data_IF_748902269353
#
_entry.id   IF_748902269353
#
_cell.length_a   1.000
_cell.length_b   1.000
_cell.length_c   1.000
_cell.angle_alpha   90.00
_cell.angle_beta   90.00
_cell.angle_gamma   90.00
#
_symmetry.space_group_name_H-M   'P 1'
#
loop_
_entity.id
_entity.type
_entity.pdbx_description
1 polymer ?
#
# COMPACT_ATOMS: atom_id res chain seq x y z
N UNK A 1 -18.10 -18.39 26.59
CA UNK A 1 -18.00 -17.73 25.36
C UNK A 1 -18.59 -16.08 25.34
N UNK A 2 -17.95 -15.19 26.12
CA UNK A 2 -18.47 -14.04 26.06
C UNK A 2 -16.84 -12.84 26.68
N UNK A 3 -16.07 -12.99 24.94
CA UNK A 3 -15.06 -12.05 25.77
C UNK A 3 -14.15 -10.93 24.14
N UNK A 4 -15.06 -12.28 23.14
CA UNK A 4 -14.73 -11.26 21.73
C UNK A 4 -15.92 -10.34 21.49
N UNK A 5 -17.12 -10.10 22.46
CA UNK A 5 -18.31 -9.22 21.74
C UNK A 5 -18.30 -8.03 22.48
N UNK A 6 -17.38 -8.10 23.82
CA UNK A 6 -17.56 -6.28 24.54
C UNK A 6 -16.34 -5.32 24.10
N UNK A 7 -15.50 -5.89 23.21
CA UNK A 7 -14.45 -5.03 22.69
C UNK A 7 -14.88 -4.37 21.32
N UNK A 8 -16.04 -5.11 20.70
CA UNK A 8 -16.74 -4.46 19.21
C UNK A 8 -17.99 -3.60 20.32
N UNK A 9 -18.53 -3.90 20.89
CA UNK A 9 -19.59 -2.98 21.85
C UNK A 9 -19.50 -1.66 21.98
N UNK A 10 -18.26 -1.52 22.38
CA UNK A 10 -17.50 -0.17 23.08
C UNK A 10 -17.21 0.74 22.07
N UNK A 11 -16.94 0.20 20.61
CA UNK A 11 -16.88 0.93 19.88
C UNK A 11 -18.16 1.30 19.20
N UNK A 12 -19.26 1.40 19.62
CA UNK A 12 -20.79 2.45 19.39
C UNK A 12 -20.89 3.71 19.39
N UNK A 13 -20.00 4.45 19.56
CA UNK A 13 -19.87 6.35 19.61
C UNK A 13 -18.95 6.38 18.46
N UNK A 14 -19.51 6.76 16.86
CA UNK A 14 -19.48 7.79 16.02
C UNK A 14 -17.33 7.63 15.66
N UNK A 15 -16.70 6.68 15.95
CA UNK A 15 -15.35 6.39 15.46
C UNK A 15 -15.48 6.26 14.04
N UNK A 16 -15.16 7.21 13.01
CA UNK A 16 -14.45 6.79 11.31
C UNK A 16 -13.85 5.61 11.65
N UNK A 17 -13.88 4.37 11.84
CA UNK A 17 -13.38 3.26 11.65
C UNK A 17 -12.77 3.03 10.31
N UNK A 18 -11.47 2.88 10.26
CA UNK A 18 -10.91 3.08 8.85
C UNK A 18 -9.70 1.57 8.31
N UNK A 19 -9.77 1.34 7.91
CA UNK A 19 -8.61 0.21 7.60
C UNK A 19 -7.97 0.18 6.12
N UNK A 20 -6.75 -0.11 6.19
CA UNK A 20 -5.75 -0.08 5.65
C UNK A 20 -5.64 0.93 5.01
N UNK A 21 -5.26 2.09 6.01
CA UNK A 21 -4.49 3.21 6.09
C UNK A 21 -3.27 3.25 6.35
N UNK A 22 -3.00 4.31 4.72
CA UNK A 22 -1.60 4.74 4.28
C UNK A 22 -0.96 5.84 4.78
N UNK A 23 0.39 5.78 4.49
CA UNK A 23 1.00 6.94 4.68
C UNK A 23 1.33 7.60 3.69
N UNK A 24 1.43 9.00 3.49
CA UNK A 24 1.78 10.02 2.41
C UNK A 24 3.28 9.93 2.32
N UNK A 25 3.94 10.18 1.35
CA UNK A 25 5.17 9.68 1.19
C UNK A 25 6.03 11.06 0.53
N UNK A 26 6.78 11.31 0.05
CA UNK A 26 7.19 12.12 -1.24
C UNK A 26 8.83 11.88 -1.76
N UNK A 27 9.48 11.54 -2.77
CA UNK A 27 10.86 11.38 -2.82
C UNK A 27 11.22 12.43 -4.12
N UNK A 28 12.57 12.70 -4.05
CA UNK A 28 12.91 13.43 -4.47
C UNK A 28 13.06 13.26 -6.66
N UNK A 29 13.44 13.87 -7.46
CA UNK A 29 14.09 13.18 -8.44
C UNK A 29 14.46 14.92 -8.73
N UNK A 30 15.85 14.95 -8.90
CA UNK A 30 16.83 15.74 -9.64
C UNK A 30 16.78 15.89 -11.13
N UNK A 31 16.24 17.14 -11.77
CA UNK A 31 16.47 17.02 -12.59
C UNK A 31 18.02 17.33 -12.96
N UNK A 32 18.94 16.78 -13.94
CA UNK A 32 20.34 16.95 -14.25
C UNK A 32 20.72 15.26 -13.40
N UNK A 33 21.22 14.39 -13.67
CA UNK A 33 21.94 13.74 -13.75
C UNK A 33 22.66 12.80 -12.77
N UNK A 34 22.09 13.37 -11.48
CA UNK A 34 22.83 12.47 -10.43
C UNK A 34 22.52 11.84 -9.22
N UNK A 35 20.73 12.15 -8.90
CA UNK A 35 20.35 11.54 -7.77
C UNK A 35 18.11 11.20 -8.59
N UNK A 36 18.33 9.99 -8.54
CA UNK A 36 16.72 9.96 -8.47
C UNK A 36 16.10 9.46 -7.15
N UNK A 37 16.14 9.74 -6.34
CA UNK A 37 15.57 8.91 -4.92
C UNK A 37 14.42 8.32 -4.94
N UNK A 38 13.70 8.29 -6.15
CA UNK A 38 12.75 7.30 -5.96
C UNK A 38 12.77 6.15 -6.25
N UNK A 39 13.75 5.83 -6.73
CA UNK A 39 14.44 4.47 -6.57
C UNK A 39 15.17 4.15 -5.95
N UNK A 40 15.23 2.63 -5.49
CA UNK A 40 16.20 1.67 -4.20
C UNK A 40 17.28 1.38 -5.24
N UNK A 41 17.97 1.72 -6.45
CA UNK A 41 19.06 1.37 -7.72
C UNK A 41 19.57 2.60 -8.14
N UNK A 42 20.58 2.48 -8.76
CA UNK A 42 21.33 3.24 -9.36
C UNK A 42 22.64 3.42 -8.86
N UNK A 43 23.57 4.15 -9.51
CA UNK A 43 25.06 3.73 -9.11
C UNK A 43 25.30 5.46 -7.78
N UNK A 44 24.60 6.22 -7.93
CA UNK A 44 24.62 7.41 -6.98
C UNK A 44 23.62 6.67 -6.02
N UNK A 45 22.53 6.13 -5.62
CA UNK A 45 21.90 5.75 -4.54
C UNK A 45 22.93 4.33 -4.04
N UNK A 46 23.57 3.70 -4.81
CA UNK A 46 23.76 2.45 -4.19
C UNK A 46 25.78 3.10 -3.70
N UNK A 47 25.79 3.99 -3.92
CA UNK A 47 27.06 4.56 -3.73
C UNK A 47 26.94 5.73 -2.30
N UNK A 48 25.98 5.90 -2.01
CA UNK A 48 25.48 7.20 -1.58
C UNK A 48 25.58 8.14 -1.73
N UNK A 49 26.43 8.85 -3.04
CA UNK A 49 26.41 9.99 -3.50
C UNK A 49 25.12 10.72 -3.27
N UNK A 50 24.18 10.19 -3.94
CA UNK A 50 23.09 10.69 -4.13
C UNK A 50 22.22 11.45 -3.35
N UNK A 51 22.92 11.91 -1.69
CA UNK A 51 22.20 12.30 -1.10
C UNK A 51 20.37 12.35 -0.42
N UNK A 52 20.21 11.18 -0.62
CA UNK A 52 18.55 10.56 -0.18
C UNK A 52 18.72 10.40 1.03
N UNK A 53 18.10 11.14 1.53
CA UNK A 53 17.68 11.10 3.11
C UNK A 53 16.78 9.95 3.17
N UNK A 54 16.50 9.17 5.13
CA UNK A 54 16.17 8.06 4.62
C UNK A 54 14.83 7.45 4.47
N UNK A 55 13.55 8.95 4.32
CA UNK A 55 12.56 8.73 3.89
C UNK A 55 12.18 8.00 2.43
N UNK A 56 13.18 8.96 1.43
CA UNK A 56 12.97 8.34 0.05
C UNK A 56 13.84 7.41 0.07
N UNK A 57 14.60 6.45 0.99
CA UNK A 57 15.54 5.40 0.67
C UNK A 57 14.19 4.25 1.28
N UNK A 58 13.58 4.60 1.97
CA UNK A 58 12.32 3.94 2.79
C UNK A 58 11.13 3.53 1.86
N UNK A 59 10.78 4.45 0.93
CA UNK A 59 9.89 4.95 -0.15
C UNK A 59 10.28 4.10 -1.49
N UNK A 60 11.96 3.81 -1.71
CA UNK A 60 12.58 3.18 -2.68
C UNK A 60 12.14 1.41 -2.28
N UNK A 61 12.44 1.08 -0.56
CA UNK A 61 12.45 0.09 -0.61
C UNK A 61 10.36 -1.02 -0.62
N UNK A 62 9.94 0.31 0.09
CA UNK A 62 8.58 0.23 -0.23
C UNK A 62 7.77 -0.57 -1.59
N UNK A 63 8.29 -0.06 -2.47
CA UNK A 63 8.35 -0.02 -3.87
C UNK A 63 8.72 -1.32 -4.82
N UNK A 64 10.02 -1.38 -4.26
CA UNK A 64 10.66 -2.88 -4.19
C UNK A 64 9.86 -3.96 -3.66
N UNK A 65 9.42 -3.55 -2.56
CA UNK A 65 8.04 -4.75 -1.52
C UNK A 65 7.00 -4.36 -2.40
N UNK A 66 6.76 -3.89 -3.77
CA UNK A 66 5.44 -3.77 -4.01
C UNK A 66 4.25 -3.54 -2.94
N UNK A 67 4.52 -1.94 -2.26
CA UNK A 67 3.52 -1.69 -0.67
C UNK A 67 2.96 0.08 -1.09
N UNK A 68 3.61 0.64 -2.58
CA UNK A 68 3.60 1.93 -2.92
C UNK A 68 2.65 2.35 -3.95
N UNK A 69 1.68 3.01 -3.94
CA UNK A 69 0.87 3.88 -5.04
C UNK A 69 1.29 4.97 -5.07
N UNK A 70 2.01 5.19 -6.65
CA UNK A 70 1.96 6.48 -7.01
C UNK A 70 0.74 7.25 -7.62
N UNK A 71 1.34 8.92 -6.92
CA UNK A 71 -0.21 9.76 -6.92
C UNK A 71 0.05 10.53 -7.89
N UNK A 72 1.18 10.84 -7.97
CA UNK A 72 1.62 12.16 -8.73
C UNK A 72 3.04 12.67 -8.44
N UNK A 73 3.33 13.46 -9.72
CA UNK A 73 5.03 14.58 -9.36
C UNK A 73 4.35 15.83 -9.42
N UNK A 74 5.32 16.72 -8.60
CA UNK A 74 4.69 18.19 -8.58
C UNK A 74 6.31 18.79 -8.38
N UNK A 75 6.26 19.55 -8.73
CA UNK A 75 7.17 20.87 -8.74
C UNK A 75 8.11 21.64 -6.61
N UNK A 76 8.35 20.82 -6.40
CA UNK A 76 8.76 21.14 -5.01
C UNK A 76 9.60 22.63 -4.93
N UNK A 77 10.13 23.01 -6.09
CA UNK A 77 11.43 24.21 -5.82
C UNK A 77 10.93 24.76 -7.21
N UNK A 78 10.70 25.79 -7.04
CA UNK A 78 10.15 26.61 -8.93
C UNK A 78 10.80 28.28 -8.11
N UNK A 79 11.60 28.28 -9.46
CA UNK A 79 12.20 30.08 -9.43
C UNK A 79 11.74 30.37 -10.84
N UNK A 80 11.46 32.08 -10.68
CA UNK A 80 11.20 32.78 -12.10
C UNK A 80 10.54 32.01 -12.81
N UNK A 81 9.71 30.91 -12.44
CA UNK A 81 8.65 29.91 -13.23
C UNK A 81 9.09 28.66 -13.68
N UNK A 82 10.57 28.40 -13.76
CA UNK A 82 11.05 27.09 -13.64
C UNK A 82 11.16 26.19 -12.45
N UNK A 83 10.54 25.22 -12.33
CA UNK A 83 10.60 24.26 -11.74
C UNK A 83 12.43 23.35 -11.48
N UNK A 84 12.88 24.06 -10.70
CA UNK A 84 14.39 23.64 -10.21
C UNK A 84 14.35 21.85 -9.61
N UNK A 85 13.36 21.60 -8.84
CA UNK A 85 13.33 20.68 -8.34
C UNK A 85 11.80 20.10 -8.36
N UNK A 86 11.93 18.68 -8.48
CA UNK A 86 10.63 17.87 -8.81
C UNK A 86 10.63 16.57 -7.58
N UNK A 87 9.66 16.41 -7.10
CA UNK A 87 9.09 15.33 -6.24
C UNK A 87 7.97 14.81 -7.16
N UNK A 88 8.01 13.14 -6.52
CA UNK A 88 6.97 12.10 -7.33
C UNK A 88 6.08 12.37 -5.35
N UNK A 89 4.91 11.74 -5.69
CA UNK A 89 4.33 11.88 -3.99
C UNK A 89 3.72 10.45 -4.27
N UNK A 90 3.52 9.42 -2.96
CA UNK A 90 3.04 8.22 -2.74
C UNK A 90 2.32 8.32 -1.61
N UNK A 91 1.43 6.89 -1.71
CA UNK A 91 0.11 6.72 -0.28
C UNK A 91 1.34 4.99 -0.06
N UNK A 92 2.08 4.58 0.98
CA UNK A 92 2.77 4.10 1.23
C UNK A 92 1.70 2.96 2.42
N UNK A 93 1.73 1.35 2.25
CA UNK A 93 1.10 0.97 2.98
C UNK A 93 1.94 0.01 4.10
N UNK A 94 1.32 -0.98 4.76
CA UNK A 94 2.24 -1.61 5.60
C UNK A 94 1.79 -2.98 4.82
N UNK A 95 0.75 -3.60 4.27
CA UNK A 95 0.95 -4.70 3.46
C UNK A 95 0.59 -4.60 1.89
N UNK A 96 0.54 -5.65 1.63
CA UNK A 96 0.16 -5.62 -0.25
C UNK A 96 -0.88 -5.95 -0.26
N UNK A 97 -1.70 -6.81 0.77
CA UNK A 97 -2.83 -6.64 0.89
C UNK A 97 -3.55 -5.33 0.80
N UNK A 98 -3.13 -4.54 1.98
CA UNK A 98 -3.89 -3.09 2.17
C UNK A 98 -3.72 -2.25 0.77
N UNK A 99 -2.14 -2.58 -0.01
CA UNK A 99 -2.06 -1.68 -0.88
C UNK A 99 -2.80 -2.25 -2.23
N UNK A 100 -3.48 -3.53 -2.29
CA UNK A 100 -4.55 -4.07 -3.56
C UNK A 100 -5.82 -3.46 -3.04
N UNK A 101 -6.28 -3.42 -1.83
CA UNK A 101 -8.19 -2.99 -1.50
C UNK A 101 -7.75 -1.86 -1.64
N UNK A 102 -6.91 -1.11 -1.29
CA UNK A 102 -6.84 0.59 -1.65
C UNK A 102 -6.38 0.74 -3.67
N UNK A 103 -5.74 0.11 -4.28
CA UNK A 103 -5.18 0.44 -4.95
C UNK A 103 -6.55 0.37 -5.87
N UNK A 104 -6.73 -1.30 -6.01
CA UNK A 104 -7.50 -1.87 -6.94
C UNK A 104 -9.16 -1.44 -6.64
N UNK A 105 -9.66 -1.81 -5.39
CA UNK A 105 -10.87 -1.52 -4.93
C UNK A 105 -11.68 -0.42 -4.54
N UNK A 106 -10.83 0.76 -3.70
CA UNK A 106 -11.11 2.27 -3.55
C UNK A 106 -11.03 2.94 -4.77
N UNK A 107 -9.73 3.07 -5.20
CA UNK A 107 -9.32 3.35 -6.72
C UNK A 107 -9.83 3.48 -7.95
N UNK A 108 -9.70 1.62 -7.88
CA UNK A 108 -10.16 1.58 -9.96
C UNK A 108 -12.07 1.23 -9.56
N UNK A 109 -12.62 0.44 -8.24
CA UNK A 109 -13.85 -0.02 -8.47
C UNK A 109 -14.43 1.49 -8.22
N UNK A 110 -14.05 1.83 -6.98
CA UNK A 110 -14.92 2.68 -6.13
C UNK A 110 -14.59 4.23 -7.17
N UNK A 111 -14.12 4.34 -7.64
CA UNK A 111 -13.59 5.97 -8.43
C UNK A 111 -12.87 7.04 -7.48
N UNK A 112 -12.69 6.50 -6.08
CA UNK A 112 -11.73 7.07 -5.04
C UNK A 112 -10.48 7.27 -5.30
N UNK A 113 -9.96 8.34 -5.48
CA UNK A 113 -8.35 8.01 -6.05
C UNK A 113 -7.92 8.76 -4.93
N UNK A 114 -6.45 8.91 -5.03
CA UNK A 114 -5.61 9.28 -4.49
C UNK A 114 -5.08 10.51 -3.94
N UNK A 115 -5.80 12.04 -4.61
CA UNK A 115 -5.68 12.97 -4.51
C UNK A 115 -4.35 13.41 -5.23
N UNK A 116 -3.64 14.18 -5.17
CA UNK A 116 -1.95 14.92 -5.64
C UNK A 116 -1.31 14.72 -5.18
N UNK A 117 -0.38 14.08 -6.35
CA UNK A 117 1.78 14.64 -5.75
C UNK A 117 1.99 14.79 -4.29
N UNK A 118 1.41 16.23 -4.32
CA UNK A 118 2.18 17.25 -3.04
C UNK A 118 0.57 17.31 -2.42
N UNK A 119 -0.50 16.11 -2.14
CA UNK A 119 -1.37 16.52 -1.20
C UNK A 119 -2.32 14.99 -1.65
N UNK A 120 -1.77 13.88 -1.30
CA UNK A 120 -1.71 12.69 -1.18
C UNK A 120 -2.81 12.13 -0.16
N UNK A 121 -4.29 11.98 -0.97
CA UNK A 121 -4.97 11.32 0.28
C UNK A 121 -4.76 9.92 0.52
N UNK A 122 -4.69 9.24 1.37
CA UNK A 122 -3.95 7.90 1.77
C UNK A 122 -4.56 7.37 2.65
N UNK A 123 -5.96 8.13 2.94
CA UNK A 123 -6.93 7.86 4.38
C UNK A 123 -7.35 6.43 3.96
N UNK A 124 -7.28 5.55 5.47
CA UNK A 124 -8.21 4.38 5.44
C UNK A 124 -9.40 3.75 4.60
N UNK A 125 -9.76 2.87 4.10
CA UNK A 125 -11.20 2.43 3.77
C UNK A 125 -12.08 2.32 4.95
N UNK A 126 -13.43 3.52 4.43
CA UNK A 126 -14.53 2.78 5.69
C UNK A 126 -14.83 2.12 5.59
N UNK A 127 -15.80 1.43 6.51
CA UNK A 127 -16.91 0.02 6.30
C UNK A 127 -17.79 0.04 5.02
N UNK A 128 -18.61 1.01 4.95
CA UNK A 128 -19.06 1.57 3.65
C UNK A 128 -18.36 1.23 2.60
N UNK A 129 -17.25 1.62 2.31
CA UNK A 129 -16.43 1.32 0.86
C UNK A 129 -16.13 0.20 0.93
N UNK A 130 -15.60 -0.18 1.92
CA UNK A 130 -14.98 -1.54 1.87
C UNK A 130 -16.28 -2.95 1.43
N UNK A 131 -17.75 -2.37 2.11
CA UNK A 131 -19.02 -3.53 1.63
C UNK A 131 -19.11 -3.21 0.07
N UNK A 132 -18.77 -2.04 -0.90
CA UNK A 132 -19.04 -1.93 -2.00
C UNK A 132 -17.89 -2.50 -3.08
N UNK A 133 -16.48 -2.98 -2.82
CA UNK A 133 -15.86 -3.63 -3.50
C UNK A 133 -16.09 -4.64 -3.57
N UNK A 134 -16.10 -5.51 -4.96
CA UNK A 134 -16.08 -6.75 -4.86
C UNK A 134 -14.62 -7.32 -4.81
N UNK A 135 -14.51 -7.89 -4.29
CA UNK A 135 -13.18 -9.04 -3.29
C UNK A 135 -13.27 -9.86 -4.90
N UNK A 136 -13.62 -10.85 -5.33
CA UNK A 136 -13.36 -11.57 -6.49
C UNK A 136 -12.43 -11.10 -7.44
N UNK A 137 -12.84 -9.24 -7.83
CA UNK A 137 -11.93 -8.87 -9.27
C UNK A 137 -11.14 -8.02 -8.94
N UNK A 138 -10.65 -8.36 -7.17
CA UNK A 138 -9.38 -7.93 -6.79
C UNK A 138 -8.52 -9.10 -6.90
N UNK A 139 -7.00 -8.15 -7.73
CA UNK A 139 -6.21 -9.32 -7.78
C UNK A 139 -4.97 -9.23 -6.63
N UNK A 140 -4.80 -10.40 -5.99
CA UNK A 140 -3.88 -10.61 -4.92
C UNK A 140 -2.79 -11.40 -5.73
N UNK A 141 -2.61 -11.89 -6.64
CA UNK A 141 -1.26 -12.53 -6.64
C UNK A 141 0.20 -11.88 -6.31
N UNK A 142 0.31 -11.24 -5.49
CA UNK A 142 1.26 -10.50 -4.97
C UNK A 142 1.68 -10.76 -3.95
N UNK A 143 0.16 -10.73 -3.20
CA UNK A 143 -0.28 -11.21 -1.59
C UNK A 143 0.09 -12.57 -1.87
N UNK A 144 -0.61 -13.00 -2.46
CA UNK A 144 -0.16 -14.74 -2.42
C UNK A 144 1.22 -15.23 -2.57
N UNK A 145 2.15 -14.67 -3.02
CA UNK A 145 3.92 -14.72 -3.33
C UNK A 145 4.74 -14.44 -2.40
N UNK A 146 3.76 -13.42 -1.46
CA UNK A 146 4.79 -13.57 0.05
C UNK A 146 4.00 -14.32 0.97
N UNK A 147 3.06 -14.75 1.16
CA UNK A 147 2.18 -15.64 1.73
C UNK A 147 2.86 -16.85 1.14
N UNK A 148 3.36 -17.98 0.47
CA UNK A 148 3.46 -18.74 0.09
C UNK A 148 5.54 -18.73 0.29
N UNK A 149 5.98 -17.81 -0.15
CA UNK A 149 7.23 -17.45 0.35
C UNK A 149 7.69 -17.35 1.77
N UNK A 150 6.43 -17.46 2.65
CA UNK A 150 6.54 -17.33 4.48
C UNK A 150 7.17 -16.02 4.84
N UNK A 151 7.11 -15.02 4.18
CA UNK A 151 8.01 -13.70 4.28
C UNK A 151 7.40 -13.03 5.42
N UNK A 152 5.81 -12.91 5.73
CA UNK A 152 5.22 -12.04 6.60
C UNK A 152 4.23 -12.56 7.32
N UNK A 153 3.83 -13.82 7.53
CA UNK A 153 2.77 -14.32 8.55
C UNK A 153 3.07 -14.12 9.75
N UNK A 154 2.77 -13.44 11.02
CA UNK A 154 2.90 -13.67 12.29
C UNK A 154 2.21 -15.35 12.42
N UNK A 155 3.06 -16.17 12.97
CA UNK A 155 3.26 -17.57 13.64
C UNK A 155 1.82 -17.84 14.11
N UNK A 156 0.68 -17.78 14.13
CA UNK A 156 -0.57 -17.81 14.80
C UNK A 156 -1.39 -19.00 13.95
N UNK A 157 -0.81 -20.14 14.78
CA UNK A 157 -0.82 -21.21 13.65
C UNK A 157 -2.37 -21.86 13.58
N UNK A 158 -3.13 -21.27 14.86
CA UNK A 158 -4.68 -21.01 14.36
C UNK A 158 -5.36 -20.52 13.13
N UNK A 159 -4.62 -19.40 12.59
CA UNK A 159 -4.96 -18.76 11.89
C UNK A 159 -4.54 -19.19 10.45
N UNK A 160 -3.21 -19.87 10.05
CA UNK A 160 -2.72 -20.49 9.42
C UNK A 160 -3.74 -21.35 8.98
N UNK A 161 -4.06 -22.69 9.75
CA UNK A 161 -5.04 -24.29 9.88
C UNK A 161 -6.01 -23.40 9.41
N UNK A 162 -7.09 -22.38 9.86
CA UNK A 162 -8.41 -22.09 9.45
C UNK A 162 -7.93 -21.89 7.32
N UNK A 163 -6.97 -21.07 7.15
CA UNK A 163 -6.81 -20.55 6.03
C UNK A 163 -6.36 -21.37 5.34
N UNK A 164 -5.98 -22.71 5.68
CA UNK A 164 -5.73 -23.71 4.90
C UNK A 164 -7.23 -24.84 4.69
N UNK A 165 -7.92 -24.59 5.61
CA UNK A 165 -9.23 -25.27 5.43
C UNK A 165 -9.75 -24.74 4.99
N UNK A 166 -9.90 -23.36 4.51
CA UNK A 166 -10.65 -23.04 3.62
C UNK A 166 -10.37 -23.02 2.31
N UNK A 167 -8.95 -22.93 2.29
CA UNK A 167 -8.55 -23.24 0.26
C UNK A 167 -8.87 -24.83 0.08
N UNK A 168 -8.57 -25.27 0.89
CA UNK A 168 -8.66 -27.04 0.87
C UNK A 168 -10.39 -27.17 0.84
N UNK A 169 -11.46 -26.34 1.04
CA UNK A 169 -13.10 -26.29 0.41
C UNK A 169 -13.00 -26.09 -0.71
N UNK A 170 -12.37 -24.74 -1.17
CA UNK A 170 -12.61 -24.59 -2.58
C UNK A 170 -11.45 -25.28 -3.90
N UNK A 171 -10.49 -25.50 -3.43
CA UNK A 171 -9.82 -26.53 -4.19
C UNK A 171 -10.94 -27.30 -4.49
N UNK A 172 -11.58 -28.63 -3.44
CA UNK A 172 -12.11 -29.84 -4.29
C UNK A 172 -13.97 -28.77 -4.98
N UNK A 173 -14.17 -27.83 -4.88
CA UNK A 173 -14.93 -27.98 -5.83
C UNK A 173 -14.95 -27.60 -7.28
N UNK A 174 -13.81 -26.84 -7.49
CA UNK A 174 -13.35 -26.78 -8.97
C UNK A 174 -12.55 -27.87 -10.06
N UNK A 175 -12.92 -29.07 -8.91
CA UNK A 175 -12.52 -30.32 -9.58
C UNK A 175 -13.53 -31.55 -9.39
N UNK A 176 -14.72 -30.85 -9.86
CA UNK A 176 -15.52 -32.02 -10.48
C UNK A 176 -15.80 -32.19 -12.34
N UNK A 177 -15.41 -32.93 -12.94
CA UNK A 177 -15.19 -32.53 -14.15
C UNK A 177 -16.93 -32.15 -14.69
#
# INVERSE_FOLDING_TARGET
MAAAGEDVAALNDEMNIRAFTGQGQSCRKAAAGFSNCCKNSGWGNDTGLAGCDSEEKAIGKAKDRKLAVYVGTYCSDKVLGVCLQKKEGYCVFDSKLAKIVQEQGRSWQLGIGFGSGNNPDCRGITIDELQAIDFDRLNFADFYEDMESGTDIPADQALIDRVKEQISSHVQRGTQP
#
